data_IF_229609196835
#
_entry.id   IF_229609196835
#
_cell.length_a   1.000
_cell.length_b   1.000
_cell.length_c   1.000
_cell.angle_alpha   90.00
_cell.angle_beta   90.00
_cell.angle_gamma   90.00
#
_symmetry.space_group_name_H-M   'P 1'
#
loop_
_entity.id
_entity.type
_entity.pdbx_description
1 polymer ?
#
# COMPACT_ATOMS: atom_id res chain seq x y z
N UNK A 1 40.50 -33.44 -41.48
CA UNK A 1 39.19 -33.72 -40.32
C UNK A 1 39.36 -32.91 -39.56
N UNK A 2 40.49 -32.14 -38.81
CA UNK A 2 40.71 -31.12 -37.76
C UNK A 2 39.95 -29.82 -37.86
N UNK A 3 40.18 -29.23 -38.87
CA UNK A 3 39.22 -27.95 -39.45
C UNK A 3 37.55 -27.99 -39.29
N UNK A 4 37.38 -29.22 -39.11
CA UNK A 4 35.69 -29.16 -38.98
C UNK A 4 35.33 -29.29 -37.76
N UNK A 5 35.88 -29.63 -36.97
CA UNK A 5 35.74 -29.98 -35.45
C UNK A 5 35.96 -28.74 -34.50
N UNK A 6 36.98 -27.68 -35.46
CA UNK A 6 36.68 -26.10 -34.37
C UNK A 6 36.00 -24.84 -34.84
N UNK A 7 34.91 -25.63 -36.22
CA UNK A 7 33.99 -25.28 -36.37
C UNK A 7 32.81 -25.20 -35.22
N UNK A 8 32.35 -26.64 -35.01
CA UNK A 8 31.88 -26.52 -34.58
C UNK A 8 31.63 -26.42 -32.69
N UNK A 9 32.83 -26.53 -32.36
CA UNK A 9 33.04 -25.38 -31.13
C UNK A 9 32.75 -24.23 -30.75
N UNK A 10 32.67 -23.64 -31.65
CA UNK A 10 32.29 -21.78 -31.76
C UNK A 10 30.69 -21.67 -31.98
N UNK A 11 29.86 -22.67 -32.61
CA UNK A 11 29.04 -22.44 -33.19
C UNK A 11 28.26 -22.33 -31.88
N UNK A 12 28.43 -23.22 -30.72
CA UNK A 12 27.82 -23.78 -29.28
C UNK A 12 28.14 -22.75 -28.10
N UNK A 13 29.16 -21.73 -28.18
CA UNK A 13 29.14 -20.44 -27.03
C UNK A 13 28.21 -18.99 -27.54
N UNK A 14 27.48 -19.82 -28.87
CA UNK A 14 26.50 -18.35 -28.85
C UNK A 14 25.51 -18.60 -28.62
N UNK A 15 25.25 -19.44 -27.86
CA UNK A 15 23.99 -19.48 -27.36
C UNK A 15 22.93 -19.44 -25.86
N UNK A 16 24.55 -19.13 -24.84
CA UNK A 16 24.45 -18.52 -23.60
C UNK A 16 24.47 -17.47 -23.42
N UNK A 17 23.41 -16.51 -24.54
CA UNK A 17 23.04 -14.96 -24.11
C UNK A 17 21.49 -15.97 -23.13
N UNK A 18 21.91 -15.91 -21.38
CA UNK A 18 21.26 -15.84 -20.50
C UNK A 18 20.17 -14.61 -21.24
N UNK A 19 18.90 -15.11 -21.45
CA UNK A 19 17.43 -14.12 -21.08
C UNK A 19 17.77 -14.12 -19.43
N UNK A 20 17.95 -13.04 -19.01
CA UNK A 20 17.62 -12.71 -17.76
C UNK A 20 16.54 -11.93 -17.74
N UNK A 21 15.28 -12.92 -17.72
CA UNK A 21 14.11 -12.23 -17.18
C UNK A 21 13.95 -11.23 -16.14
N UNK A 22 14.10 -9.84 -16.09
CA UNK A 22 13.72 -9.52 -15.21
C UNK A 22 12.70 -9.84 -14.22
N UNK A 23 13.06 -10.04 -13.62
CA UNK A 23 11.85 -10.37 -12.85
C UNK A 23 10.89 -9.29 -11.90
N UNK A 24 9.68 -9.08 -13.05
CA UNK A 24 9.15 -7.97 -13.10
C UNK A 24 8.59 -7.65 -11.77
N UNK A 25 9.36 -6.95 -10.61
CA UNK A 25 9.16 -7.06 -9.17
C UNK A 25 7.67 -6.57 -9.10
N UNK A 26 7.17 -7.39 -8.80
CA UNK A 26 5.49 -7.16 -8.39
C UNK A 26 5.20 -6.39 -6.77
N UNK A 27 4.93 -5.78 -6.66
CA UNK A 27 4.32 -4.35 -5.49
C UNK A 27 3.28 -5.11 -4.68
N UNK A 28 4.03 -5.69 -3.22
CA UNK A 28 3.04 -6.00 -2.03
C UNK A 28 2.32 -4.77 -1.90
N UNK A 29 1.28 -4.68 -2.12
CA UNK A 29 0.39 -2.85 -1.41
C UNK A 29 -0.28 -4.00 -0.06
N UNK A 30 -0.22 -3.05 1.00
CA UNK A 30 -1.19 -3.23 2.31
C UNK A 30 -1.97 -1.89 2.55
N UNK A 31 -2.73 -2.56 3.18
CA UNK A 31 -3.95 -1.25 3.25
C UNK A 31 -4.67 -1.87 4.84
N UNK A 32 -5.53 -1.44 5.94
CA UNK A 32 -6.69 -1.80 6.44
C UNK A 32 -7.79 -1.48 6.25
N UNK A 33 -8.74 -1.47 6.87
CA UNK A 33 -9.98 -0.77 6.60
C UNK A 33 -10.35 0.64 7.25
N UNK A 34 -10.55 1.26 6.69
CA UNK A 34 -10.94 2.78 6.45
C UNK A 34 -12.14 3.08 5.40
N UNK A 35 -13.32 2.59 5.98
CA UNK A 35 -14.63 3.15 5.00
C UNK A 35 -14.75 4.47 4.96
N UNK A 36 -15.21 5.14 3.68
CA UNK A 36 -15.07 4.61 2.29
C UNK A 36 -14.18 4.42 1.57
N UNK A 37 -13.10 4.33 1.78
CA UNK A 37 -11.56 4.40 1.13
C UNK A 37 -11.36 2.79 0.60
N UNK A 38 -11.52 2.14 1.85
CA UNK A 38 -10.83 0.92 1.71
C UNK A 38 -11.63 -0.17 2.62
N UNK A 39 -12.27 -0.82 1.98
CA UNK A 39 -12.92 -1.87 2.62
C UNK A 39 -12.68 -3.05 2.39
N UNK A 40 -12.80 -4.32 3.59
CA UNK A 40 -13.14 -5.63 3.47
C UNK A 40 -14.36 -6.03 3.05
N UNK A 41 -14.75 -7.34 2.58
CA UNK A 41 -16.14 -7.43 2.05
C UNK A 41 -16.21 -7.96 3.92
N UNK A 42 -17.70 -7.72 4.44
CA UNK A 42 -18.12 -8.41 5.27
C UNK A 42 -17.63 -7.80 6.71
N UNK A 43 -16.99 -6.65 6.37
CA UNK A 43 -15.78 -6.20 7.57
C UNK A 43 -14.60 -6.61 7.91
N UNK A 44 -13.85 -7.71 7.31
CA UNK A 44 -13.34 -8.96 7.74
C UNK A 44 -11.82 -7.57 8.28
N UNK A 45 -11.22 -8.26 8.89
CA UNK A 45 -9.80 -7.93 9.20
C UNK A 45 -8.82 -8.34 8.90
N UNK A 46 -9.32 -9.34 7.42
CA UNK A 46 -7.68 -9.68 6.53
C UNK A 46 -9.09 -9.84 5.35
N UNK A 47 -8.41 -9.60 4.36
CA UNK A 47 -8.63 -9.49 2.93
C UNK A 47 -7.79 -9.81 0.90
N UNK A 48 -7.82 -10.38 0.73
CA UNK A 48 -6.98 -10.14 -0.53
C UNK A 48 -7.84 -9.13 -1.65
N UNK A 49 -7.26 -8.53 -2.92
CA UNK A 49 -7.57 -8.12 -3.70
C UNK A 49 -9.15 -8.02 -4.13
N UNK A 50 -9.12 -9.53 -4.19
CA UNK A 50 -11.26 -9.79 -4.70
C UNK A 50 -12.12 -9.58 -3.96
N UNK A 51 -11.84 -9.30 -2.94
CA UNK A 51 -12.56 -9.57 -1.17
C UNK A 51 -12.53 -7.66 -0.61
N UNK A 52 -11.91 -6.84 -1.31
CA UNK A 52 -11.47 -4.90 -0.95
C UNK A 52 -11.82 -4.25 -2.00
N UNK A 53 -12.60 -3.20 -1.36
CA UNK A 53 -13.75 -2.50 -2.30
C UNK A 53 -13.55 -0.86 -1.47
N UNK A 54 -13.57 -0.09 -2.29
CA UNK A 54 -13.27 1.37 -1.63
C UNK A 54 -13.22 2.56 -2.74
N UNK A 55 -13.11 3.49 -2.32
CA UNK A 55 -12.68 4.60 -3.76
C UNK A 55 -11.14 4.60 -3.79
N UNK A 56 -10.20 4.67 -2.50
CA UNK A 56 -9.46 4.48 -2.69
C UNK A 56 -8.51 3.28 -3.45
N UNK A 57 -9.44 1.90 -3.29
CA UNK A 57 -9.39 0.47 -3.91
C UNK A 57 -9.08 0.72 -5.49
N UNK A 58 -9.99 1.39 -6.07
CA UNK A 58 -10.45 1.72 -7.56
C UNK A 58 -9.52 2.30 -8.04
N UNK A 59 -9.23 3.70 -7.13
CA UNK A 59 -8.24 4.30 -7.68
C UNK A 59 -6.79 3.77 -7.93
N UNK A 60 -6.33 3.04 -6.77
CA UNK A 60 -5.17 2.29 -6.63
C UNK A 60 -5.08 1.48 -8.09
N UNK A 61 -5.80 0.58 -8.04
CA UNK A 61 -6.33 -0.58 -9.14
C UNK A 61 -5.57 0.32 -10.37
N UNK A 62 -6.55 1.52 -10.40
CA UNK A 62 -6.18 2.20 -12.13
C UNK A 62 -4.77 2.88 -11.98
N UNK A 63 -4.72 3.15 -11.10
CA UNK A 63 -2.54 3.76 -11.01
C UNK A 63 -2.05 2.41 -11.87
N UNK A 64 -2.13 1.26 -10.79
CA UNK A 64 -1.17 0.23 -11.42
C UNK A 64 -2.05 -0.31 -12.73
N UNK A 65 -2.71 -0.56 -13.13
CA UNK A 65 -3.58 -0.42 -14.47
C UNK A 65 -2.86 0.01 -15.84
N UNK A 66 -2.58 1.45 -15.25
CA UNK A 66 -2.11 2.93 -16.16
C UNK A 66 -0.36 2.61 -16.51
N UNK A 67 -0.10 2.26 -15.10
CA UNK A 67 1.50 1.71 -15.17
C UNK A 67 2.02 0.66 -15.74
N UNK A 68 1.10 -0.39 -15.78
CA UNK A 68 1.55 -1.36 -16.33
C UNK A 68 2.65 -2.38 -15.27
N UNK A 69 2.64 -2.12 -13.81
CA UNK A 69 3.07 -2.45 -13.30
C UNK A 69 2.27 -3.42 -12.06
N UNK A 70 2.71 -5.23 -12.20
CA UNK A 70 2.14 -6.14 -11.39
C UNK A 70 2.10 -5.45 -9.74
N UNK A 71 0.47 -5.81 -9.08
CA UNK A 71 0.72 -6.00 -7.74
C UNK A 71 0.23 -6.77 -7.22
N UNK A 72 0.03 -7.19 -5.66
CA UNK A 72 -1.13 -7.82 -4.61
C UNK A 72 -1.59 -6.81 -3.57
N UNK A 73 -2.76 -6.82 -3.87
CA UNK A 73 -3.35 -6.10 -2.87
C UNK A 73 -3.69 -7.05 -1.79
N UNK A 74 -3.35 -6.43 -0.46
CA UNK A 74 -3.99 -7.60 0.60
C UNK A 74 -4.36 -6.18 1.81
N UNK A 75 -5.41 -6.50 2.58
CA UNK A 75 -5.79 -6.08 3.62
C UNK A 75 -5.69 -6.58 5.04
N UNK A 76 -5.15 -6.21 6.26
CA UNK A 76 -5.20 -6.63 6.84
C UNK A 76 -4.45 -5.69 8.44
N UNK A 77 -5.01 -6.46 9.59
CA UNK A 77 -5.18 -5.79 10.80
C UNK A 77 -3.76 -5.78 11.69
N UNK A 78 -3.59 -5.63 12.57
CA UNK A 78 -3.56 -4.22 12.79
C UNK A 78 -2.43 -3.12 12.05
N UNK A 79 -2.62 -1.81 11.79
CA UNK A 79 -1.80 -1.31 11.28
C UNK A 79 -0.13 -0.97 11.36
N UNK A 80 -0.10 -1.32 12.74
CA UNK A 80 1.25 -1.10 13.12
C UNK A 80 2.06 -2.16 12.32
N UNK A 81 1.57 -3.58 12.34
CA UNK A 81 1.99 -4.38 11.33
C UNK A 81 2.44 -4.47 10.00
N UNK A 82 1.37 -3.87 9.41
CA UNK A 82 1.79 -3.07 7.97
C UNK A 82 2.02 -2.41 7.82
N UNK A 83 2.26 -1.01 8.54
CA UNK A 83 3.36 -0.12 8.41
C UNK A 83 4.60 -0.68 8.46
N UNK A 84 5.16 -1.49 9.95
CA UNK A 84 6.15 -2.10 10.00
C UNK A 84 6.90 -3.05 8.72
N UNK A 85 5.70 -3.28 8.33
CA UNK A 85 6.21 -4.38 7.06
C UNK A 85 6.87 -3.75 5.61
N UNK A 86 6.28 -2.54 5.83
CA UNK A 86 6.22 -1.66 4.68
C UNK A 86 7.40 -0.60 4.82
N UNK A 87 8.12 -1.04 5.95
CA UNK A 87 9.14 -0.05 6.04
C UNK A 87 10.42 -0.86 5.93
N UNK A 88 9.86 -2.24 6.44
CA UNK A 88 11.23 -3.33 6.17
C UNK A 88 11.53 -4.47 5.28
N UNK A 89 10.51 -4.18 4.38
CA UNK A 89 10.57 -4.94 3.28
C UNK A 89 10.56 -4.55 1.98
N UNK A 90 11.40 -4.35 0.97
CA UNK A 90 11.47 -3.96 -0.45
C UNK A 90 10.48 -4.76 -0.84
N UNK A 91 9.73 -3.67 -2.28
CA UNK A 91 9.04 -3.98 -2.98
C UNK A 91 7.55 -4.22 -2.12
N UNK A 92 7.37 -3.71 -0.97
CA UNK A 92 6.07 -3.68 -0.12
C UNK A 92 5.98 -1.72 -0.05
N UNK A 93 4.67 -1.60 -0.41
CA UNK A 93 3.78 -0.49 -0.04
C UNK A 93 2.92 -0.10 1.14
N UNK A 94 2.38 0.47 1.04
CA UNK A 94 1.05 1.13 2.02
C UNK A 94 0.28 2.21 1.37
N UNK A 95 -1.01 2.06 1.34
CA UNK A 95 -1.58 3.13 0.61
C UNK A 95 -2.73 3.87 1.96
N UNK A 96 -3.56 4.66 2.06
CA UNK A 96 -4.34 5.00 2.86
C UNK A 96 -3.67 5.22 4.05
N UNK A 97 -2.50 6.39 3.73
CA UNK A 97 -1.80 6.40 4.92
C UNK A 97 -1.62 8.12 5.47
N UNK A 98 -2.13 8.75 6.26
CA UNK A 98 -1.63 9.65 6.27
C UNK A 98 -0.68 10.29 6.43
N UNK A 99 0.18 11.23 5.44
CA UNK A 99 1.28 11.92 5.47
C UNK A 99 1.01 12.76 6.62
N UNK A 100 2.21 12.26 7.81
CA UNK A 100 2.34 13.58 8.70
C UNK A 100 3.64 13.79 8.71
N UNK A 101 4.51 14.83 9.10
CA UNK A 101 5.73 15.52 9.48
C UNK A 101 6.71 14.10 9.97
N UNK A 102 6.17 13.14 11.00
CA UNK A 102 7.37 12.26 11.51
C UNK A 102 6.94 11.39 10.46
N UNK A 103 6.43 11.23 9.51
CA UNK A 103 6.28 9.78 8.78
C UNK A 103 6.97 10.31 7.15
N UNK A 104 7.22 11.79 7.04
CA UNK A 104 7.90 12.64 5.64
C UNK A 104 8.87 11.51 5.14
N UNK A 105 10.13 10.77 6.43
CA UNK A 105 11.14 10.87 5.23
C UNK A 105 10.84 8.85 4.94
N UNK A 106 9.82 8.30 5.98
CA UNK A 106 9.91 7.22 6.05
C UNK A 106 9.58 6.67 4.75
N UNK A 107 8.78 6.94 3.64
CA UNK A 107 8.40 6.60 2.20
C UNK A 107 8.93 7.28 1.54
N UNK A 108 8.48 7.46 0.14
CA UNK A 108 8.18 7.58 -0.84
C UNK A 108 6.59 8.09 -1.51
N UNK A 109 6.39 8.98 -1.53
CA UNK A 109 5.20 9.59 -1.33
C UNK A 109 4.26 9.52 -2.31
N UNK A 110 2.70 9.08 -2.87
CA UNK A 110 2.57 9.71 -4.36
C UNK A 110 0.90 9.89 -3.54
N UNK A 111 0.28 10.83 -4.45
CA UNK A 111 -1.17 11.48 -4.00
C UNK A 111 -1.27 12.85 -3.87
N UNK A 112 -2.13 13.45 -2.82
CA UNK A 112 -2.99 12.60 -2.28
C UNK A 112 -3.87 11.89 -2.72
N UNK A 113 -4.42 10.69 -2.49
CA UNK A 113 -5.99 9.95 -2.39
C UNK A 113 -7.13 10.67 -2.52
N UNK A 114 -7.27 11.39 -1.74
CA UNK A 114 -8.21 12.03 -1.32
C UNK A 114 -8.50 13.00 0.33
N UNK A 115 -9.15 14.02 1.09
CA UNK A 115 -8.70 14.76 1.63
C UNK A 115 -9.23 13.43 3.13
N UNK A 116 -8.32 13.89 4.77
CA UNK A 116 -9.22 13.03 5.50
C UNK A 116 -9.20 14.12 6.45
N UNK A 117 -9.95 14.44 7.12
CA UNK A 117 -10.61 15.39 8.31
C UNK A 117 -10.93 14.92 9.06
N UNK A 118 -9.56 15.11 10.57
CA UNK A 118 -10.23 14.94 11.81
C UNK A 118 -10.85 15.48 12.48
N UNK A 119 -12.53 14.78 13.58
CA UNK A 119 -13.03 15.20 13.74
C UNK A 119 -13.60 15.09 15.29
N UNK A 120 -13.93 15.46 16.30
CA UNK A 120 -14.37 15.18 16.85
C UNK A 120 -15.81 14.96 17.27
N UNK A 121 -16.19 14.03 17.95
CA UNK A 121 -17.59 13.21 18.05
C UNK A 121 -17.83 13.36 19.40
N UNK A 122 -19.33 13.81 19.61
CA UNK A 122 -19.90 13.81 21.18
C UNK A 122 -21.67 13.33 20.89
N UNK A 123 -22.10 12.42 21.59
CA UNK A 123 -23.61 12.16 21.84
C UNK A 123 -24.14 13.72 21.37
N UNK A 124 -25.49 13.03 20.40
CA UNK A 124 -26.20 14.14 19.90
C UNK A 124 -26.92 15.08 20.69
N UNK A 125 -27.20 14.67 22.31
CA UNK A 125 -27.85 15.21 23.17
C UNK A 125 -26.41 15.65 23.68
N UNK A 126 -25.10 16.03 23.41
CA UNK A 126 -24.44 16.86 24.42
C UNK A 126 -24.77 17.66 24.10
N UNK A 127 -24.70 18.70 25.53
CA UNK A 127 -24.51 20.10 25.44
C UNK A 127 -23.16 20.20 25.57
N UNK A 128 -22.00 19.79 25.29
CA UNK A 128 -20.69 20.27 24.92
C UNK A 128 -20.15 21.17 23.91
N UNK A 129 -19.83 22.08 24.25
CA UNK A 129 -19.26 22.98 23.15
C UNK A 129 -17.78 23.17 23.06
N UNK A 130 -17.02 22.77 22.26
CA UNK A 130 -15.83 23.05 21.39
C UNK A 130 -15.24 23.93 21.02
N UNK A 131 -15.13 25.22 21.05
CA UNK A 131 -14.38 25.92 20.38
C UNK A 131 -12.79 25.98 19.92
N UNK A 132 -12.28 25.10 20.75
CA UNK A 132 -10.47 24.72 20.39
C UNK A 132 -10.10 23.36 21.19
N UNK A 133 -9.13 22.78 20.33
CA UNK A 133 -8.91 22.10 21.32
C UNK A 133 -8.05 22.41 22.36
N UNK A 134 -7.77 23.68 23.18
CA UNK A 134 -7.57 23.73 24.31
C UNK A 134 -8.89 23.82 25.16
N UNK A 135 -9.91 23.90 24.84
CA UNK A 135 -11.29 23.25 25.51
C UNK A 135 -11.53 21.88 26.27
N UNK A 136 -11.07 20.77 24.84
CA UNK A 136 -10.86 19.24 24.64
C UNK A 136 -10.40 19.35 25.87
N UNK A 137 -9.31 19.36 26.61
CA UNK A 137 -8.32 18.60 27.46
C UNK A 137 -8.95 18.89 28.74
N UNK A 138 -10.31 19.61 29.20
CA UNK A 138 -11.47 19.54 30.65
C UNK A 138 -12.28 18.19 30.45
N UNK A 139 -11.86 17.72 29.22
CA UNK A 139 -12.95 16.26 28.84
C UNK A 139 -11.58 15.12 28.83
N UNK A 140 -12.67 13.90 28.64
CA UNK A 140 -11.99 12.51 28.40
C UNK A 140 -12.70 11.94 27.04
N UNK A 141 -11.60 12.29 26.29
CA UNK A 141 -11.58 12.27 24.69
C UNK A 141 -10.86 10.82 24.35
N UNK A 142 -11.70 10.07 23.31
CA UNK A 142 -11.25 8.67 23.18
C UNK A 142 -10.61 8.84 21.69
N UNK A 143 -9.37 8.22 21.31
CA UNK A 143 -8.91 7.85 20.33
C UNK A 143 -9.36 6.03 19.60
N UNK A 144 -9.26 6.53 18.39
CA UNK A 144 -9.33 4.82 17.77
C UNK A 144 -7.74 4.67 17.30
#
# INVERSE_FOLDING_TARGET
MFKRLLLALVASSLLSGAVSAEEQSRVELLTENFPPYNMAAGGSNYAKDENISGIAVELVREMFKRAGVDYNLTLRFPWQRIYKTALEKPGYGVFCTARLPERENDFKWVGPLGPDDWVMLARADSTISLNSLEYAKAFKVGAY
#
